data_IF_605313872395
#
_entry.id   IF_605313872395
#
_cell.length_a   1.000
_cell.length_b   1.000
_cell.length_c   1.000
_cell.angle_alpha   90.00
_cell.angle_beta   90.00
_cell.angle_gamma   90.00
#
_symmetry.space_group_name_H-M   'P 1'
#
loop_
_entity.id
_entity.type
_entity.pdbx_description
1 polymer ?
#
# COMPACT_ATOMS: atom_id res chain seq x y z
N UNK A 1 -39.85 -18.40 37.85
CA UNK A 1 -39.31 -16.96 36.91
C UNK A 1 -38.41 -16.44 37.51
N UNK A 2 -37.09 -16.18 36.59
CA UNK A 2 -35.95 -15.35 36.29
C UNK A 2 -35.18 -16.08 35.12
N UNK A 3 -35.63 -15.55 34.22
CA UNK A 3 -35.16 -15.55 32.85
C UNK A 3 -33.69 -14.27 33.37
N UNK A 4 -32.67 -15.19 33.14
CA UNK A 4 -31.24 -14.75 33.12
C UNK A 4 -30.98 -13.66 31.43
N UNK A 5 -31.47 -13.08 31.13
CA UNK A 5 -30.78 -12.51 29.83
C UNK A 5 -29.24 -12.34 29.33
N UNK A 6 -29.11 -13.52 28.79
CA UNK A 6 -27.61 -13.21 28.24
C UNK A 6 -27.27 -11.68 27.31
N UNK A 7 -26.70 -10.98 27.64
CA UNK A 7 -26.78 -9.52 26.65
C UNK A 7 -25.36 -10.19 26.44
N UNK A 8 -25.35 -10.96 25.06
CA UNK A 8 -24.17 -10.84 23.88
C UNK A 8 -24.22 -9.83 22.94
N UNK A 9 -23.62 -8.70 23.62
CA UNK A 9 -23.20 -7.10 23.10
C UNK A 9 -21.73 -7.93 22.43
N UNK A 10 -22.26 -8.31 21.11
CA UNK A 10 -21.19 -8.24 20.42
C UNK A 10 -20.42 -7.33 20.01
N UNK A 11 -19.26 -7.05 20.64
CA UNK A 11 -18.41 -6.07 19.81
C UNK A 11 -18.22 -5.75 18.43
N UNK A 12 -18.65 -4.95 17.74
CA UNK A 12 -18.70 -4.74 16.50
C UNK A 12 -17.77 -3.94 15.91
N UNK A 13 -16.56 -4.70 15.23
CA UNK A 13 -15.00 -4.37 15.14
C UNK A 13 -15.96 -3.09 14.29
N UNK A 14 -15.25 -1.98 14.47
CA UNK A 14 -15.45 -1.33 13.80
C UNK A 14 -13.75 -1.26 12.61
N UNK A 15 -14.74 -1.95 11.28
CA UNK A 15 -13.65 -1.87 10.22
C UNK A 15 -13.37 -0.76 10.15
N UNK A 16 -12.85 0.55 11.19
CA UNK A 16 -12.02 2.01 9.96
C UNK A 16 -10.73 1.64 10.77
N UNK A 17 -9.84 1.37 9.38
CA UNK A 17 -8.98 1.05 9.31
C UNK A 17 -8.24 2.08 10.14
N UNK A 18 -7.71 1.93 11.27
CA UNK A 18 -7.18 3.11 12.39
C UNK A 18 -5.51 3.09 11.63
N UNK A 19 -4.71 3.88 10.89
CA UNK A 19 -4.01 4.38 10.72
C UNK A 19 -3.04 3.72 11.88
N UNK A 20 -2.07 2.57 12.22
CA UNK A 20 -0.91 3.01 12.71
C UNK A 20 0.29 3.57 12.60
N UNK A 21 0.91 4.10 13.20
CA UNK A 21 2.41 4.52 12.55
C UNK A 21 3.48 3.68 13.40
N UNK A 22 4.08 2.72 12.60
CA UNK A 22 5.47 2.48 13.63
C UNK A 22 6.31 3.41 14.33
N UNK A 23 6.76 2.81 15.30
CA UNK A 23 7.51 3.60 16.41
C UNK A 23 8.56 4.22 15.56
N UNK A 24 9.37 3.34 14.61
CA UNK A 24 10.47 4.01 13.84
C UNK A 24 10.01 5.04 13.40
N UNK A 25 8.76 5.83 12.51
CA UNK A 25 8.24 6.41 11.61
C UNK A 25 8.10 7.86 12.53
N UNK A 26 7.69 7.31 13.85
CA UNK A 26 7.21 8.37 14.76
C UNK A 26 8.21 9.53 14.94
N UNK A 27 9.44 8.40 15.24
CA UNK A 27 10.72 9.08 16.09
C UNK A 27 11.54 9.95 14.79
N UNK A 28 11.46 9.33 13.74
CA UNK A 28 12.03 10.31 12.74
C UNK A 28 11.38 11.53 12.46
N UNK A 29 9.73 11.46 12.12
CA UNK A 29 9.05 12.48 12.21
C UNK A 29 9.38 13.55 13.42
N UNK A 30 9.35 13.26 14.51
CA UNK A 30 9.65 14.31 15.74
C UNK A 30 10.93 14.73 15.89
N UNK A 31 11.88 14.01 15.25
CA UNK A 31 13.31 14.14 15.23
C UNK A 31 13.26 15.71 14.06
N UNK A 32 12.99 15.52 12.77
CA UNK A 32 12.71 16.10 11.92
C UNK A 32 11.97 17.66 12.53
N UNK A 33 10.73 17.63 13.13
CA UNK A 33 10.57 18.70 13.66
C UNK A 33 11.41 19.18 14.57
N UNK A 34 12.22 18.55 15.39
CA UNK A 34 12.73 19.29 16.86
C UNK A 34 14.06 20.03 15.39
N UNK A 35 14.94 19.44 14.84
CA UNK A 35 15.55 20.16 13.82
C UNK A 35 14.76 21.31 13.17
N UNK A 36 14.02 20.91 12.66
CA UNK A 36 13.08 22.67 12.04
C UNK A 36 12.90 23.68 13.26
N UNK A 37 12.86 23.13 14.61
CA UNK A 37 12.27 23.98 16.00
C UNK A 37 13.66 24.44 16.38
N UNK A 38 14.71 23.88 15.89
CA UNK A 38 16.19 24.57 16.74
C UNK A 38 16.54 26.09 16.26
N UNK A 39 15.58 26.75 15.13
CA UNK A 39 16.10 28.07 15.20
C UNK A 39 15.86 28.69 16.52
N UNK A 40 16.39 29.75 16.56
CA UNK A 40 16.82 30.83 17.53
C UNK A 40 15.81 31.81 17.27
N UNK A 41 14.51 32.10 16.75
CA UNK A 41 13.96 33.04 15.84
C UNK A 41 12.31 32.54 15.55
N UNK A 42 11.95 33.04 15.86
CA UNK A 42 10.18 33.35 15.16
C UNK A 42 9.36 31.90 15.83
N UNK A 43 8.23 31.93 15.70
CA UNK A 43 7.45 30.74 15.87
C UNK A 43 7.40 29.40 16.00
N UNK A 44 7.72 28.44 16.86
CA UNK A 44 7.84 26.55 16.97
C UNK A 44 6.27 26.60 16.03
N UNK A 45 6.66 25.43 14.79
CA UNK A 45 6.20 24.85 13.72
C UNK A 45 5.15 23.71 14.99
N UNK A 46 3.63 23.54 14.99
CA UNK A 46 3.72 22.52 15.88
C UNK A 46 3.97 20.77 14.91
N UNK A 47 3.50 19.49 15.69
CA UNK A 47 3.09 18.55 14.75
C UNK A 47 2.26 18.33 14.12
N UNK A 48 1.04 19.42 14.13
CA UNK A 48 0.07 19.60 13.19
C UNK A 48 0.41 20.06 12.17
N UNK A 49 0.83 21.20 11.73
CA UNK A 49 1.26 22.15 10.87
C UNK A 49 2.09 21.45 10.06
N UNK A 50 3.28 20.69 10.48
CA UNK A 50 4.31 19.97 9.79
C UNK A 50 3.78 18.76 8.71
N UNK A 51 2.80 18.20 9.84
CA UNK A 51 2.03 17.01 9.00
C UNK A 51 1.00 17.59 8.01
N UNK A 52 0.48 18.76 8.08
CA UNK A 52 -0.29 19.68 6.50
C UNK A 52 0.71 19.70 6.09
N UNK A 53 2.13 20.21 6.21
CA UNK A 53 2.89 20.50 5.10
C UNK A 53 3.20 19.37 4.45
N UNK A 54 2.99 18.14 5.28
CA UNK A 54 3.94 16.77 4.38
C UNK A 54 2.65 16.40 3.64
N UNK A 55 1.65 16.24 3.88
CA UNK A 55 0.62 16.30 3.00
C UNK A 55 0.73 16.66 1.95
N UNK A 56 0.64 18.25 1.72
CA UNK A 56 0.60 18.97 0.59
C UNK A 56 1.29 18.67 -0.53
N UNK A 57 2.81 18.35 0.18
CA UNK A 57 4.21 17.45 -1.48
C UNK A 57 3.52 16.58 -1.58
N UNK A 58 2.62 16.24 -1.56
CA UNK A 58 1.95 14.84 -2.64
C UNK A 58 2.67 14.94 -3.91
N UNK A 59 3.46 14.41 -4.28
CA UNK A 59 3.69 14.71 -5.89
C UNK A 59 3.09 13.07 -6.57
N UNK A 60 2.48 13.42 -7.83
CA UNK A 60 2.10 12.62 -8.56
C UNK A 60 2.73 11.53 -8.77
N UNK A 61 4.22 11.31 -8.62
CA UNK A 61 5.38 10.44 -8.60
C UNK A 61 5.37 9.58 -7.19
N UNK A 62 5.58 10.09 -6.19
CA UNK A 62 5.15 9.56 -4.81
C UNK A 62 3.33 8.90 -4.81
N UNK A 63 2.47 9.53 -5.51
CA UNK A 63 1.52 8.11 -5.07
C UNK A 63 1.89 7.54 -6.47
N UNK A 64 1.98 7.44 -7.49
CA UNK A 64 2.62 6.10 -8.42
C UNK A 64 3.23 5.41 -7.39
N UNK A 65 4.00 5.81 -6.93
CA UNK A 65 5.06 4.70 -5.77
C UNK A 65 4.19 3.74 -5.13
N UNK A 66 3.48 4.88 -4.31
CA UNK A 66 2.44 4.16 -3.15
C UNK A 66 1.61 3.18 -3.65
N UNK A 67 0.71 3.19 -4.80
CA UNK A 67 -0.27 2.68 -5.54
C UNK A 67 0.64 1.25 -6.16
N UNK A 68 1.81 1.70 -6.61
CA UNK A 68 2.86 0.48 -7.33
C UNK A 68 2.84 -0.63 -5.52
N UNK A 69 3.42 0.15 -4.28
CA UNK A 69 3.90 -0.71 -3.59
C UNK A 69 2.46 -1.45 -2.61
N UNK A 70 1.45 -1.00 -2.61
CA UNK A 70 -0.04 -1.49 -2.24
C UNK A 70 -0.03 -3.04 -3.66
N UNK A 71 0.32 -3.15 -4.27
CA UNK A 71 -0.13 -4.17 -5.31
C UNK A 71 0.93 -4.88 -4.61
N UNK A 72 0.16 -6.28 -3.88
CA UNK A 72 1.47 -7.12 -3.27
C UNK A 72 0.65 -8.82 -3.72
N UNK A 73 1.17 -9.15 -3.60
CA UNK A 73 1.23 -11.27 -3.99
C UNK A 73 0.64 -11.81 -5.54
N UNK A 74 -0.93 -11.94 -5.00
CA UNK A 74 -1.85 -12.29 -5.95
C UNK A 74 -2.35 -11.15 -6.67
N UNK A 75 -2.14 -9.66 -6.90
CA UNK A 75 -2.89 -8.49 -7.53
C UNK A 75 -1.74 -8.47 -8.55
N UNK A 76 -0.38 -8.63 -8.02
CA UNK A 76 0.73 -8.77 -9.09
C UNK A 76 0.53 -9.93 -10.25
N UNK A 77 0.19 -11.40 -9.72
CA UNK A 77 0.03 -12.08 -10.92
C UNK A 77 -1.38 -12.32 -11.38
N UNK A 78 -2.48 -11.61 -10.72
CA UNK A 78 -4.13 -11.28 -11.96
C UNK A 78 -3.53 -10.61 -12.82
N UNK A 79 -2.27 -9.33 -12.87
CA UNK A 79 -1.91 -8.29 -13.92
C UNK A 79 -1.00 -9.03 -14.93
N UNK A 80 0.16 -10.01 -14.30
CA UNK A 80 0.67 -10.78 -15.04
C UNK A 80 -0.40 -11.90 -15.85
N UNK A 81 -1.01 -12.59 -15.61
CA UNK A 81 -2.22 -12.73 -16.10
C UNK A 81 -2.88 -12.53 -16.70
N UNK A 82 -3.36 -11.15 -16.85
CA UNK A 82 -3.93 -10.92 -18.18
C UNK A 82 -3.53 -10.21 -18.77
N UNK A 83 -1.54 -9.90 -18.49
CA UNK A 83 -0.61 -9.25 -19.73
C UNK A 83 -0.79 -10.49 -20.73
N UNK A 84 -0.77 -11.75 -20.43
CA UNK A 84 -0.63 -13.37 -20.48
C UNK A 84 -1.34 -13.36 -21.40
N UNK A 85 -2.60 -13.37 -21.11
CA UNK A 85 -3.91 -13.83 -22.64
C UNK A 85 -4.19 -12.32 -23.04
N UNK A 86 -3.28 -11.21 -23.13
CA UNK A 86 -3.29 -10.36 -24.20
C UNK A 86 -2.17 -10.83 -24.75
N UNK A 87 -1.27 -11.11 -24.47
CA UNK A 87 -0.36 -11.71 -25.74
C UNK A 87 -0.98 -12.87 -26.32
N UNK A 88 -1.01 -13.36 -25.54
CA UNK A 88 -1.52 -15.38 -25.92
C UNK A 88 -2.93 -15.08 -26.36
N UNK A 89 -3.80 -14.76 -27.16
CA UNK A 89 -5.12 -14.79 -27.09
C UNK A 89 -5.52 -15.98 -27.47
N UNK A 90 -5.29 -16.94 -27.58
CA UNK A 90 -6.00 -18.76 -27.89
C UNK A 90 -5.45 -19.67 -26.64
N UNK A 91 -5.10 -19.18 -25.56
CA UNK A 91 -3.92 -19.78 -24.24
C UNK A 91 -5.12 -19.99 -23.78
N UNK A 92 -5.75 -21.46 -22.72
CA UNK A 92 -6.40 -21.97 -21.65
C UNK A 92 -5.21 -20.96 -20.02
N UNK A 93 -6.47 -20.99 -19.00
CA UNK A 93 -5.92 -21.17 -17.60
C UNK A 93 -4.51 -22.36 -17.65
N UNK A 94 -4.95 -23.48 -17.91
CA UNK A 94 -3.89 -24.60 -17.61
C UNK A 94 -2.86 -24.47 -18.44
N UNK A 95 -2.60 -23.41 -19.35
CA UNK A 95 -1.33 -23.15 -20.31
C UNK A 95 -0.88 -21.92 -19.52
N UNK A 96 -1.66 -21.20 -18.30
CA UNK A 96 -0.55 -20.11 -17.44
C UNK A 96 -0.31 -20.97 -16.60
N UNK A 97 -0.45 -21.72 -15.62
CA UNK A 97 -0.01 -22.24 -15.24
C UNK A 97 0.70 -22.98 -14.95
N UNK A 98 1.23 -23.77 -16.24
CA UNK A 98 2.03 -24.62 -17.06
C UNK A 98 2.97 -23.60 -17.07
N UNK A 99 2.62 -22.11 -17.86
CA UNK A 99 3.79 -21.15 -18.23
C UNK A 99 4.44 -20.47 -16.71
N UNK A 100 4.16 -20.56 -15.89
CA UNK A 100 4.09 -19.63 -14.39
C UNK A 100 5.28 -20.71 -14.03
N UNK A 101 5.01 -21.49 -14.11
CA UNK A 101 5.95 -23.14 -13.43
C UNK A 101 7.66 -23.00 -14.64
N UNK A 102 7.14 -22.40 -15.73
CA UNK A 102 8.69 -23.08 -16.95
C UNK A 102 9.80 -21.29 -16.35
N UNK A 103 10.77 -21.93 -16.53
CA UNK A 103 11.99 -20.87 -16.57
C UNK A 103 11.65 -19.42 -17.62
N UNK A 104 10.43 -19.45 -18.45
CA UNK A 104 10.18 -18.52 -18.83
C UNK A 104 9.39 -17.41 -18.28
N UNK A 105 8.75 -18.16 -17.15
CA UNK A 105 8.16 -16.88 -16.14
C UNK A 105 8.74 -15.85 -15.97
N UNK A 106 9.99 -16.30 -15.59
CA UNK A 106 10.86 -14.65 -14.51
C UNK A 106 11.20 -14.24 -16.14
N UNK A 107 11.43 -14.85 -16.98
CA UNK A 107 11.86 -13.57 -18.36
C UNK A 107 10.77 -12.99 -18.62
N UNK A 108 9.69 -13.50 -18.97
CA UNK A 108 8.31 -12.45 -19.16
C UNK A 108 8.05 -11.54 -18.02
N UNK A 109 8.02 -11.85 -16.93
CA UNK A 109 7.92 -10.91 -15.67
C UNK A 109 8.66 -9.94 -15.94
N UNK A 110 10.20 -10.25 -15.85
CA UNK A 110 10.72 -8.90 -16.71
C UNK A 110 10.77 -7.99 -18.02
N UNK A 111 10.59 -8.74 -18.57
CA UNK A 111 10.11 -7.68 -20.03
C UNK A 111 8.34 -7.09 -19.76
N UNK A 112 7.53 -7.53 -18.81
CA UNK A 112 6.07 -7.11 -18.86
C UNK A 112 6.53 -5.98 -17.41
N UNK A 113 6.94 -5.62 -17.11
CA UNK A 113 7.28 -4.43 -15.94
C UNK A 113 6.51 -3.50 -16.20
N UNK A 114 6.04 -3.31 -17.22
CA UNK A 114 5.52 -2.07 -18.30
C UNK A 114 4.16 -2.11 -17.40
N UNK A 115 3.19 -3.27 -16.99
CA UNK A 115 2.15 -3.17 -16.83
C UNK A 115 1.86 -2.16 -15.16
N UNK A 116 2.55 -2.45 -14.65
CA UNK A 116 2.54 -1.09 -13.84
C UNK A 116 2.63 -0.08 -13.94
N UNK A 117 3.06 0.19 -14.85
CA UNK A 117 2.73 2.21 -15.57
C UNK A 117 1.60 2.38 -15.75
N UNK A 118 0.01 1.69 -16.13
CA UNK A 118 -1.02 1.91 -16.21
C UNK A 118 -1.48 2.46 -14.63
N UNK A 119 -0.79 2.59 -13.39
CA UNK A 119 -1.24 3.48 -11.58
C UNK A 119 0.02 4.93 -12.48
#
# INVERSE_FOLDING_TARGET
MNEKQNNNEQDKKSNNPTVSVGIEAREKFMESLKEINSKDYGNKISPREYLEFLMELQTPESMKELKLSSIKGKAKNDLYKKRFFEKYKNKTEDDFYDFIWSDKATKFKKENKDIFDVF
#
